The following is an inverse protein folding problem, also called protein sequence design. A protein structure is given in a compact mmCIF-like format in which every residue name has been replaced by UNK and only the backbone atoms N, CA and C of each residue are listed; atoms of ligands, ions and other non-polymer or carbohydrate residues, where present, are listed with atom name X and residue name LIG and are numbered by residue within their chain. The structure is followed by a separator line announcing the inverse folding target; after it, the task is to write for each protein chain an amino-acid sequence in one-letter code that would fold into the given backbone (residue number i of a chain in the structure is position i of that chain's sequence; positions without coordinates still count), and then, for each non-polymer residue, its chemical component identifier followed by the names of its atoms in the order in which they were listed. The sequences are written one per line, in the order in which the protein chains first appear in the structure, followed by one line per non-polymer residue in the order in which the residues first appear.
data_IF_419150325564
#
_entry.id   IF_419150325564
#
_cell.length_a   1.000
_cell.length_b   1.000
_cell.length_c   1.000
_cell.angle_alpha   90.00
_cell.angle_beta   90.00
_cell.angle_gamma   90.00
#
_symmetry.space_group_name_H-M   'P 1'
#
loop_
_entity.id
_entity.type
_entity.pdbx_description
1 polymer ?
#
# COMPACT_ATOMS: atom_id res chain seq x y z
N UNK A 1 2.10 0.02 19.63
CA UNK A 1 2.08 1.26 20.17
C UNK A 1 0.61 1.38 20.91
N UNK A 2 0.63 1.87 22.05
CA UNK A 2 -0.70 1.29 23.13
C UNK A 2 -2.11 2.46 22.31
N UNK A 3 -3.20 1.65 22.66
CA UNK A 3 -4.06 2.25 22.26
C UNK A 3 -4.69 3.85 22.59
N UNK A 4 -4.29 4.32 23.73
CA UNK A 4 -4.46 5.57 24.03
C UNK A 4 -3.47 6.68 23.62
N UNK A 5 -1.98 5.79 23.03
CA UNK A 5 -0.96 6.97 22.34
C UNK A 5 -1.46 6.98 21.15
N UNK A 6 -1.86 6.13 20.20
CA UNK A 6 -2.89 5.92 18.84
C UNK A 6 -4.40 7.14 19.41
N UNK A 7 -4.39 7.35 19.86
CA UNK A 7 -5.86 7.99 20.50
C UNK A 7 -5.56 9.65 20.46
N UNK A 8 -4.08 9.61 21.39
CA UNK A 8 -4.05 11.06 21.43
C UNK A 8 -2.67 12.34 20.71
N UNK A 9 -2.25 10.79 19.65
CA UNK A 9 -1.81 11.59 18.19
C UNK A 9 -3.41 11.71 17.38
N UNK A 10 -3.96 10.75 17.54
CA UNK A 10 -5.14 11.60 16.47
C UNK A 10 -5.93 12.75 16.77
N UNK A 11 -6.15 12.78 18.10
CA UNK A 11 -6.75 13.69 18.84
C UNK A 11 -5.39 15.06 18.31
N UNK A 12 -4.53 15.24 18.51
CA UNK A 12 -3.76 16.35 17.22
C UNK A 12 -3.87 16.61 16.41
N UNK A 13 -3.43 15.75 15.76
CA UNK A 13 -3.80 15.25 13.92
C UNK A 13 -4.69 15.91 13.68
N UNK A 14 -6.02 15.49 14.72
CA UNK A 14 -7.59 16.43 14.07
C UNK A 14 -7.82 17.23 14.66
N UNK A 15 -7.07 18.11 15.86
CA UNK A 15 -7.27 19.55 16.59
C UNK A 15 -6.32 20.23 15.89
N UNK A 16 -5.33 20.14 15.18
CA UNK A 16 -4.66 20.80 14.61
C UNK A 16 -5.37 21.44 12.89
N UNK A 17 -6.57 22.04 13.28
CA UNK A 17 -7.24 22.44 11.95
C UNK A 17 -7.27 21.51 10.33
N UNK A 18 -8.40 21.16 10.82
CA UNK A 18 -8.72 20.38 9.25
C UNK A 18 -8.97 20.79 8.10
N UNK A 19 -8.81 21.91 7.70
CA UNK A 19 -8.79 23.05 6.67
C UNK A 19 -8.11 23.12 5.36
N UNK A 20 -7.20 23.05 6.32
CA UNK A 20 -5.96 23.13 5.31
C UNK A 20 -4.39 22.38 5.06
N UNK A 21 -4.80 21.10 5.07
CA UNK A 21 -3.77 20.20 4.35
C UNK A 21 -3.16 21.21 3.00
N UNK A 22 -2.72 21.53 3.10
CA UNK A 22 -1.71 22.23 2.40
C UNK A 22 -0.14 21.81 2.43
N UNK A 23 0.49 21.02 1.54
CA UNK A 23 1.86 20.66 1.66
C UNK A 23 2.50 22.27 1.75
N UNK A 24 3.58 21.88 2.98
CA UNK A 24 4.67 23.33 2.71
C UNK A 24 5.29 23.13 1.52
N UNK A 25 5.71 23.99 1.57
CA UNK A 25 6.93 24.19 -0.01
C UNK A 25 7.98 23.52 0.10
N UNK A 26 8.81 23.07 1.19
CA UNK A 26 9.41 22.25 1.93
C UNK A 26 9.34 20.46 1.07
N UNK A 27 7.80 20.18 1.31
CA UNK A 27 7.21 18.74 1.09
C UNK A 27 7.12 18.85 -0.30
N UNK A 28 6.82 19.77 -1.02
CA UNK A 28 6.11 19.89 -2.34
C UNK A 28 7.73 19.82 -3.53
N UNK A 29 8.66 20.23 -2.41
CA UNK A 29 10.14 20.49 -3.55
C UNK A 29 10.45 18.91 -3.40
N UNK A 30 10.32 18.46 -2.08
CA UNK A 30 10.26 17.01 -1.70
C UNK A 30 9.98 15.83 -2.63
N UNK A 31 8.67 16.38 -2.42
CA UNK A 31 7.78 14.67 -3.53
C UNK A 31 8.00 15.40 -5.10
N UNK A 32 8.88 16.20 -5.59
CA UNK A 32 9.04 16.46 -6.75
C UNK A 32 10.89 15.34 -6.88
N UNK A 33 11.39 15.58 -6.18
CA UNK A 33 12.92 14.97 -6.54
C UNK A 33 12.73 13.37 -5.89
N UNK A 34 11.43 13.18 -4.90
CA UNK A 34 10.80 11.94 -4.76
C UNK A 34 10.85 10.67 -5.66
N UNK A 35 9.92 11.77 -7.06
CA UNK A 35 9.08 11.61 -8.04
C UNK A 35 10.52 10.64 -8.85
N UNK A 36 11.74 11.72 -9.35
CA UNK A 36 12.72 10.82 -9.60
C UNK A 36 13.21 9.59 -9.20
N UNK A 37 13.37 10.00 -7.80
CA UNK A 37 14.40 8.65 -7.12
C UNK A 37 13.08 7.11 -7.64
N UNK A 38 11.79 7.38 -7.44
CA UNK A 38 11.02 6.83 -7.16
C UNK A 38 10.88 5.71 -9.00
N UNK A 39 11.14 7.05 -10.05
CA UNK A 39 11.29 5.85 -11.46
C UNK A 39 12.44 5.35 -11.37
N UNK A 40 13.65 5.71 -11.20
CA UNK A 40 15.15 5.19 -11.45
C UNK A 40 15.13 3.53 -10.23
N UNK A 41 14.32 4.25 -8.79
CA UNK A 41 14.83 2.75 -8.17
C UNK A 41 13.17 1.63 -8.58
N UNK A 42 12.66 2.01 -9.22
CA UNK A 42 11.52 1.38 -9.71
C UNK A 42 11.82 0.28 -11.05
N UNK A 43 12.45 1.29 -11.69
CA UNK A 43 13.22 0.76 -13.11
C UNK A 43 14.16 -0.52 -12.67
N UNK A 44 15.27 0.06 -11.92
CA UNK A 44 16.05 -1.28 -11.27
C UNK A 44 15.60 -2.43 -10.88
N UNK A 45 14.12 -2.29 -9.92
CA UNK A 45 13.40 -2.91 -8.93
C UNK A 45 13.03 -3.79 -10.26
N UNK A 46 12.23 -3.36 -11.07
CA UNK A 46 11.16 -3.95 -12.05
C UNK A 46 12.52 -5.07 -12.94
N UNK A 47 13.27 -4.18 -13.34
CA UNK A 47 14.33 -5.01 -13.95
C UNK A 47 15.20 -6.53 -13.44
N UNK A 48 15.60 -6.33 -11.79
CA UNK A 48 16.22 -7.67 -11.14
C UNK A 48 14.95 -8.28 -11.07
N UNK A 49 13.31 -7.58 -10.37
CA UNK A 49 12.56 -8.59 -10.00
C UNK A 49 11.94 -9.43 -11.08
N UNK A 50 12.02 -8.75 -12.55
CA UNK A 50 11.34 -9.43 -14.05
C UNK A 50 11.60 -11.29 -13.93
N UNK A 51 12.91 -11.77 -14.03
CA UNK A 51 12.91 -12.61 -13.59
C UNK A 51 11.90 -13.89 -13.04
N UNK A 52 11.46 -13.01 -11.47
CA UNK A 52 10.84 -14.04 -10.55
C UNK A 52 9.31 -13.31 -10.82
N UNK A 53 8.82 -12.59 -11.50
CA UNK A 53 7.28 -12.45 -11.88
C UNK A 53 7.22 -13.44 -13.05
N UNK A 54 7.87 -13.33 -13.66
CA UNK A 54 7.45 -14.24 -15.10
C UNK A 54 7.78 -15.60 -14.69
N UNK A 55 8.31 -16.13 -13.80
CA UNK A 55 8.63 -17.43 -13.09
C UNK A 55 6.82 -17.82 -12.49
N UNK A 56 6.42 -16.45 -11.66
CA UNK A 56 5.23 -16.64 -10.81
C UNK A 56 4.41 -16.99 -11.38
N UNK A 57 3.89 -16.02 -12.82
CA UNK A 57 2.52 -16.08 -13.88
C UNK A 57 2.65 -17.14 -14.46
N UNK A 58 4.06 -18.06 -14.35
CA UNK A 58 3.99 -19.80 -15.27
C UNK A 58 3.07 -20.27 -13.95
N UNK A 59 3.63 -20.24 -12.77
CA UNK A 59 3.18 -21.23 -11.56
C UNK A 59 1.47 -20.85 -11.38
N UNK A 60 1.13 -19.76 -11.30
CA UNK A 60 -0.03 -19.40 -11.41
C UNK A 60 -1.21 -19.92 -12.46
N UNK A 61 -0.41 -20.52 -13.52
CA UNK A 61 -1.26 -20.00 -14.56
C UNK A 61 -1.46 -21.64 -14.96
N UNK A 62 -0.51 -22.47 -14.47
CA UNK A 62 -0.36 -24.16 -14.11
C UNK A 62 -1.09 -24.29 -13.00
N UNK A 63 -1.47 -23.79 -12.03
CA UNK A 63 -2.18 -23.72 -10.87
C UNK A 63 -3.72 -23.90 -11.10
N UNK A 64 -4.38 -23.12 -11.68
CA UNK A 64 -5.65 -21.44 -11.90
C UNK A 64 -5.47 -21.64 -13.43
N UNK A 65 -6.59 -21.73 -13.98
CA UNK A 65 -7.47 -21.23 -15.68
C UNK A 65 -6.65 -19.59 -15.36
N UNK A 66 -7.17 -18.99 -16.43
CA UNK A 66 -6.98 -17.47 -16.70
C UNK A 66 -5.54 -16.64 -16.53
N UNK A 67 -5.99 -15.35 -16.22
CA UNK A 67 -4.96 -14.52 -15.87
C UNK A 67 -3.95 -14.67 -15.00
N UNK A 68 -2.73 -14.35 -14.83
CA UNK A 68 -1.58 -14.49 -14.05
C UNK A 68 -1.66 -13.09 -12.71
N UNK A 69 -1.98 -12.25 -13.54
CA UNK A 69 -1.93 -10.73 -13.07
C UNK A 69 -3.76 -10.68 -12.90
N UNK A 70 -3.56 -9.64 -11.67
CA UNK A 70 -4.31 -9.48 -11.03
C UNK A 70 -4.81 -7.85 -10.84
N UNK A 71 -5.79 -7.17 -11.30
CA UNK A 71 -6.18 -5.64 -11.27
C UNK A 71 -7.18 -5.33 -10.45
N UNK A 72 -6.97 -4.42 -9.77
CA UNK A 72 -8.10 -4.25 -8.69
C UNK A 72 -8.28 -2.64 -8.75
N UNK A 73 -9.30 -1.83 -8.51
CA UNK A 73 -9.62 -0.13 -8.66
C UNK A 73 -8.94 0.32 -7.15
N UNK A 74 -8.59 1.29 -7.11
CA UNK A 74 -7.83 1.69 -6.26
C UNK A 74 -7.96 2.98 -6.13
N UNK A 75 -8.04 3.77 -4.92
CA UNK A 75 -7.98 5.55 -4.96
C UNK A 75 -6.69 5.71 -4.76
N UNK A 76 -6.39 6.68 -5.48
CA UNK A 76 -4.99 7.42 -5.03
C UNK A 76 -4.76 9.14 -4.91
N UNK A 77 -3.47 9.57 -5.53
CA UNK A 77 -3.86 10.84 -5.17
C UNK A 77 -4.97 11.88 -5.38
N UNK A 78 -5.51 12.51 -4.83
CA UNK A 78 -6.75 13.78 -4.73
C UNK A 78 -8.03 12.88 -5.00
N UNK A 79 -7.91 11.67 -4.59
CA UNK A 79 -9.37 10.65 -5.04
C UNK A 79 -8.97 10.24 -6.15
N UNK A 80 -8.10 10.28 -7.17
CA UNK A 80 -7.95 9.82 -8.35
C UNK A 80 -8.07 8.04 -8.40
N UNK A 81 -8.51 7.77 -9.56
CA UNK A 81 -9.26 6.18 -9.39
C UNK A 81 -7.94 5.65 -10.18
N UNK A 82 -7.41 4.48 -10.01
CA UNK A 82 -6.30 3.91 -10.48
C UNK A 82 -6.53 2.10 -10.60
N UNK A 83 -5.57 1.51 -11.57
CA UNK A 83 -6.00 0.15 -11.67
C UNK A 83 -4.56 -0.07 -10.72
N UNK A 84 -4.76 -1.03 -9.74
CA UNK A 84 -3.34 -1.67 -9.02
C UNK A 84 -3.16 -2.79 -9.73
N UNK A 85 -1.47 -3.27 -9.88
CA UNK A 85 -1.75 -4.19 -10.81
C UNK A 85 -1.00 -5.20 -9.87
N UNK A 86 -1.18 -6.28 -9.69
CA UNK A 86 -0.58 -7.80 -8.60
C UNK A 86 -0.99 -9.34 -9.19
N UNK A 87 0.38 -10.53 -9.05
CA UNK A 87 0.50 -11.37 -9.38
C UNK A 87 -1.19 -12.00 -8.59
N UNK A 88 -1.51 -12.97 -9.22
CA UNK A 88 -3.14 -13.64 -8.39
C UNK A 88 -2.62 -14.51 -7.91
N UNK A 89 -3.11 -14.83 -6.36
CA UNK A 89 -3.50 -14.99 -5.39
C UNK A 89 -4.29 -15.57 -5.07
N UNK A 90 -5.62 -15.59 -5.71
CA UNK A 90 -6.74 -16.02 -5.27
C UNK A 90 -7.52 -16.58 -6.51
N UNK A 91 -8.34 -17.78 -6.24
CA UNK A 91 -8.99 -18.03 -7.50
C UNK A 91 -9.66 -17.36 -8.11
N UNK A 92 -10.20 -17.22 -9.50
CA UNK A 92 -11.18 -16.46 -10.07
C UNK A 92 -12.70 -16.20 -9.52
N UNK A 93 -12.57 -17.02 -8.58
CA UNK A 93 -14.01 -17.00 -8.01
C UNK A 93 -13.84 -16.31 -6.82
N UNK A 94 -13.22 -15.66 -6.19
CA UNK A 94 -12.93 -15.61 -5.14
C UNK A 94 -13.77 -14.32 -4.64
N UNK A 95 -14.27 -13.24 -5.75
CA UNK A 95 -14.81 -12.17 -6.02
C UNK A 95 -16.36 -12.43 -6.11
N UNK A 96 -16.62 -13.42 -6.20
CA UNK A 96 -18.75 -14.02 -7.09
C UNK A 96 -19.48 -13.24 -6.55
N UNK A 97 -19.02 -12.81 -5.07
CA UNK A 97 -19.87 -12.75 -3.92
C UNK A 97 -19.81 -11.26 -3.59
N UNK A 98 -18.65 -10.43 -4.40
CA UNK A 98 -18.94 -9.32 -4.40
C UNK A 98 -17.14 -8.71 -3.57
N UNK A 99 -16.78 -7.53 -3.39
CA UNK A 99 -15.74 -6.90 -2.65
C UNK A 99 -15.52 -7.38 -1.08
N UNK A 100 -14.93 -8.15 -0.82
CA UNK A 100 -14.43 -8.84 0.80
C UNK A 100 -12.92 -8.62 1.47
N UNK A 101 -12.83 -8.18 2.46
CA UNK A 101 -10.90 -8.00 3.00
C UNK A 101 -10.41 -9.39 3.08
N UNK A 102 -9.35 -9.66 2.64
CA UNK A 102 -8.96 -11.66 3.34
C UNK A 102 -8.72 -11.26 4.58
N UNK A 103 -9.53 -12.59 4.75
CA UNK A 103 -9.54 -13.17 6.28
C UNK A 103 -8.02 -13.66 5.97
N UNK A 104 -7.46 -14.34 7.62
CA UNK A 104 -6.38 -15.17 7.60
C UNK A 104 -6.74 -16.61 7.54
N UNK A 105 -6.16 -16.99 6.94
CA UNK A 105 -6.16 -18.42 6.01
C UNK A 105 -7.91 -19.01 5.33
N UNK A 106 -7.36 -18.02 4.57
CA UNK A 106 -9.07 -18.01 3.33
C UNK A 106 -8.95 -18.55 2.40
N UNK A 107 -9.72 -19.65 2.59
CA UNK A 107 -10.12 -20.27 1.25
C UNK A 107 -10.05 -20.27 0.19
N UNK A 108 -10.11 -19.11 -0.70
CA UNK A 108 -10.02 -18.61 -1.92
C UNK A 108 -8.51 -18.86 -2.30
N UNK A 109 -7.45 -18.65 -1.23
CA UNK A 109 -5.91 -18.55 -1.58
C UNK A 109 -5.63 -19.63 -2.38
N UNK A 110 -4.90 -20.20 -3.37
CA UNK A 110 -4.50 -20.92 -4.08
C UNK A 110 -2.79 -21.28 -3.15
N UNK A 111 -2.39 -22.87 -3.14
CA UNK A 111 -0.68 -22.64 -2.96
C UNK A 111 0.00 -22.08 -3.27
N UNK A 112 0.29 -21.45 -4.45
CA UNK A 112 1.46 -20.35 -5.39
C UNK A 112 0.97 -19.38 -4.55
N UNK A 113 -0.19 -18.96 -4.06
CA UNK A 113 -0.80 -17.80 -4.06
C UNK A 113 -0.56 -17.67 -2.48
N UNK A 114 -0.59 -18.33 -1.14
CA UNK A 114 -0.35 -18.43 -0.13
C UNK A 114 1.30 -18.05 0.34
N UNK A 115 1.98 -18.49 -0.89
CA UNK A 115 3.30 -18.24 -0.86
C UNK A 115 4.02 -16.91 -1.55
N UNK A 116 3.39 -16.33 -2.27
CA UNK A 116 3.84 -15.33 -3.11
C UNK A 116 2.92 -14.29 -2.11
N UNK A 117 1.70 -14.39 -1.80
CA UNK A 117 1.55 -13.59 -0.42
C UNK A 117 2.53 -13.51 1.27
N UNK A 118 3.24 -14.45 1.34
CA UNK A 118 3.63 -14.49 2.33
C UNK A 118 5.39 -13.96 2.42
N UNK A 119 5.55 -14.06 0.90
CA UNK A 119 6.97 -13.48 0.49
C UNK A 119 6.61 -11.92 0.01
N UNK A 120 6.00 -11.52 -0.12
CA UNK A 120 5.04 -10.73 -0.73
C UNK A 120 5.64 -10.16 -2.23
N UNK A 121 6.03 -11.44 -2.80
CA UNK A 121 6.19 -11.70 -4.53
C UNK A 121 4.56 -10.98 -5.16
N UNK A 122 4.05 -10.93 -4.68
CA UNK A 122 2.48 -10.80 -5.35
C UNK A 122 2.73 -9.31 -5.51
N UNK A 123 3.09 -8.61 -5.16
CA UNK A 123 2.85 -6.94 -5.08
C UNK A 123 4.00 -6.37 -6.05
N UNK A 124 4.82 -6.95 -6.65
CA UNK A 124 6.36 -6.75 -7.03
C UNK A 124 5.75 -6.33 -8.50
N UNK A 125 4.46 -6.70 -9.06
CA UNK A 125 4.10 -5.87 -10.22
C UNK A 125 3.48 -4.33 -9.88
N UNK A 126 3.56 -3.91 -9.14
CA UNK A 126 3.23 -2.50 -8.39
C UNK A 126 4.13 -1.45 -8.51
N UNK A 127 5.44 -2.04 -9.15
CA UNK A 127 6.19 -1.09 -9.70
C UNK A 127 5.98 -0.34 -11.26
N UNK A 128 5.54 -0.95 -11.73
CA UNK A 128 4.53 -0.76 -13.02
C UNK A 128 4.12 0.27 -12.90
N UNK A 129 3.15 0.85 -11.32
CA UNK A 129 2.00 1.55 -10.93
C UNK A 129 2.52 2.57 -10.31
N UNK A 130 4.27 2.23 -10.05
CA UNK A 130 5.15 3.51 -9.58
C UNK A 130 5.63 3.90 -10.88
N UNK A 131 6.40 3.47 -11.83
CA UNK A 131 6.38 4.23 -13.24
C UNK A 131 5.80 4.77 -13.90
N UNK A 132 4.27 4.07 -13.60
CA UNK A 132 3.12 4.73 -14.40
C UNK A 132 2.47 6.11 -13.58
N UNK A 133 3.10 6.53 -12.32
CA UNK A 133 2.65 7.62 -11.76
C UNK A 133 1.34 7.54 -11.00
N UNK A 134 0.60 6.15 -11.26
CA UNK A 134 -0.44 6.54 -9.71
C UNK A 134 -0.02 5.93 -8.24
N UNK A 135 1.03 5.32 -8.24
CA UNK A 135 1.79 5.22 -7.24
C UNK A 135 3.25 5.62 -6.79
N UNK A 136 4.03 5.26 -5.65
CA UNK A 136 5.19 6.01 -5.21
C UNK A 136 5.68 4.69 -4.50
N UNK A 137 6.84 4.24 -4.01
CA UNK A 137 7.26 3.37 -3.66
C UNK A 137 7.52 3.77 -1.96
N UNK A 138 7.17 5.19 -1.43
CA UNK A 138 6.75 5.27 -0.13
C UNK A 138 5.59 5.83 0.02
N UNK A 139 4.45 5.64 0.73
CA UNK A 139 2.97 6.40 0.96
C UNK A 139 2.31 5.68 1.50
N UNK A 140 1.25 5.97 2.06
CA UNK A 140 -0.41 5.69 2.46
C UNK A 140 -0.40 4.90 1.32
N UNK A 141 -0.89 3.13 2.03
CA UNK A 141 -1.18 1.86 1.54
C UNK A 141 -2.89 2.56 0.51
N UNK A 142 -2.71 2.27 -0.73
CA UNK A 142 -3.84 2.83 -1.13
C UNK A 142 -5.45 1.74 -0.94
N UNK A 143 -6.50 2.03 -0.88
CA UNK A 143 -7.69 1.36 -0.48
C UNK A 143 -8.49 0.93 -1.51
N UNK A 144 -9.68 0.34 -1.75
CA UNK A 144 -10.59 0.24 -2.21
C UNK A 144 -11.69 1.29 -2.10
N UNK A 145 -12.35 1.96 -3.90
CA UNK A 145 -13.12 2.70 -3.22
C UNK A 145 -14.13 2.62 -2.05
N UNK A 146 -14.77 1.64 -2.32
CA UNK A 146 -15.74 1.04 -1.32
C UNK A 146 -15.56 1.51 0.40
N UNK A 147 -13.71 1.00 0.86
CA UNK A 147 -13.44 1.23 1.91
C UNK A 147 -13.05 2.71 2.30
N UNK A 148 -12.54 3.33 0.97
CA UNK A 148 -11.99 4.66 1.23
C UNK A 148 -13.63 5.46 1.80
N UNK A 149 -14.53 4.77 1.29
CA UNK A 149 -15.89 5.59 1.34
C UNK A 149 -16.39 5.11 2.88
N UNK A 150 -16.55 3.56 2.84
CA UNK A 150 -16.66 3.62 4.34
C UNK A 150 -16.02 4.53 4.93
N UNK A 151 -14.74 4.29 5.45
CA UNK A 151 -13.98 4.73 6.35
C UNK A 151 -14.11 6.58 6.52
N UNK A 152 -14.24 7.04 5.18
CA UNK A 152 -14.25 8.66 5.55
C UNK A 152 -15.86 8.68 6.06
N UNK A 153 -16.74 8.01 6.33
CA UNK A 153 -17.69 8.37 6.92
C UNK A 153 -17.50 8.00 8.51
N UNK A 154 -16.57 6.80 8.71
CA UNK A 154 -16.89 6.03 9.98
C UNK A 154 -15.67 6.95 11.01
N UNK A 155 -14.67 7.65 10.24
CA UNK A 155 -13.30 8.22 10.43
C UNK A 155 -13.13 9.78 9.96
N UNK A 156 -13.23 10.23 11.04
CA UNK A 156 -13.36 12.10 10.29
C UNK A 156 -11.79 12.36 10.08
N UNK A 157 -11.68 12.87 8.72
CA UNK A 157 -10.38 13.26 7.79
C UNK A 157 -9.67 12.41 7.10
N UNK A 158 -10.44 10.62 7.20
CA UNK A 158 -9.35 9.49 6.21
C UNK A 158 -9.37 10.26 5.00
N UNK A 159 -9.98 11.01 4.46
CA UNK A 159 -9.06 11.13 2.71
C UNK A 159 -8.15 12.28 3.06
N UNK A 160 -8.10 12.95 4.11
CA UNK A 160 -6.66 13.61 3.97
C UNK A 160 -5.52 13.33 4.04
N UNK A 161 -5.27 11.65 4.07
CA UNK A 161 -4.22 10.61 3.20
C UNK A 161 -4.03 10.57 2.31
N UNK A 162 -5.30 11.31 1.39
CA UNK A 162 -5.02 11.24 -0.40
C UNK A 162 -4.23 12.29 -0.76
N UNK A 163 -4.07 13.18 -0.17
CA UNK A 163 -2.76 14.64 -1.01
C UNK A 163 -2.03 13.95 -1.27
N UNK A 164 -1.23 12.87 -1.19
CA UNK A 164 -0.02 12.55 -1.81
C UNK A 164 -0.07 11.24 -2.62
N UNK A 165 1.11 11.07 -3.19
CA UNK A 165 0.52 9.30 -3.93
C UNK A 165 0.61 8.37 -3.09
N UNK A 166 -0.15 7.23 -3.32
CA UNK A 166 -0.46 6.16 -2.30
C UNK A 166 1.12 5.15 -2.73
N UNK A 167 1.59 4.37 -1.69
CA UNK A 167 2.75 3.82 -1.77
C UNK A 167 2.56 2.22 -1.73
N UNK A 168 3.44 1.77 -2.50
CA UNK A 168 3.97 0.25 -2.31
C UNK A 168 3.72 -0.42 -0.86
N UNK A 169 4.79 0.44 -0.14
CA UNK A 169 4.97 0.38 1.51
C UNK A 169 4.83 2.28 1.77
N UNK A 170 4.82 1.29 3.31
CA UNK A 170 4.40 2.77 4.26
C UNK A 170 4.36 2.88 5.35
N UNK A 171 4.25 3.89 6.61
CA UNK A 171 4.53 4.48 7.66
C UNK A 171 3.72 2.94 8.48
N UNK A 172 2.79 3.16 8.38
CA UNK A 172 1.45 2.39 8.46
C UNK A 172 1.86 0.74 8.53
N UNK A 173 1.94 0.49 7.50
CA UNK A 173 2.37 -1.15 6.61
C UNK A 173 3.66 -1.87 7.56
N UNK A 174 4.95 -1.28 8.07
CA UNK A 174 5.68 -1.54 8.65
C UNK A 174 5.52 -1.06 10.34
N UNK A 175 4.68 -0.50 10.69
CA UNK A 175 4.30 -0.63 11.94
C UNK A 175 3.45 -1.13 12.73
N UNK A 176 2.18 -1.45 11.82
CA UNK A 176 1.20 -2.40 12.52
C UNK A 176 0.41 -3.35 11.88
N UNK A 177 1.43 -3.84 10.45
CA UNK A 177 0.95 -4.73 9.64
C UNK A 177 -0.39 -4.79 9.46
N UNK A 178 -0.93 -6.24 9.00
CA UNK A 178 -2.52 -6.22 8.58
C UNK A 178 -3.38 -6.02 9.46
N UNK A 179 -3.03 -6.02 10.87
CA UNK A 179 -4.06 -6.10 11.94
C UNK A 179 -3.97 -4.44 12.78
N UNK A 180 -3.52 -3.58 12.41
CA UNK A 180 -3.98 -2.05 12.56
C UNK A 180 -5.27 -1.58 11.90
N UNK A 181 -5.97 -0.82 12.64
CA UNK A 181 -7.26 -0.51 12.91
C UNK A 181 -7.14 0.64 11.61
N UNK A 182 -8.20 0.92 11.15
CA UNK A 182 -8.22 2.35 10.17
C UNK A 182 -8.09 3.33 10.91
N UNK A 183 -8.55 3.55 11.99
CA UNK A 183 -8.01 4.76 12.70
C UNK A 183 -6.64 4.92 12.77
N UNK A 184 -6.06 4.23 13.31
CA UNK A 184 -4.61 3.89 13.44
C UNK A 184 -3.50 3.67 12.44
N UNK A 185 -4.19 3.34 11.22
CA UNK A 185 -3.54 3.67 9.63
C UNK A 185 -3.19 4.79 8.88
N UNK A 186 -4.59 5.35 9.31
CA UNK A 186 -4.65 6.81 9.17
C UNK A 186 -3.47 7.64 10.44
N UNK A 187 -3.63 7.74 11.33
CA UNK A 187 -2.80 8.48 12.14
C UNK A 187 -1.15 8.20 11.58
N UNK A 188 -0.75 7.09 11.37
CA UNK A 188 0.57 6.75 10.67
C UNK A 188 0.65 7.41 9.39
N UNK A 189 -0.59 7.21 8.46
CA UNK A 189 -0.60 8.46 6.84
C UNK A 189 -0.06 9.39 7.38
N UNK A 190 -0.94 10.14 8.09
CA UNK A 190 -1.18 11.54 8.74
C UNK A 190 0.43 11.95 9.13
N UNK A 191 1.01 10.95 10.24
CA UNK A 191 2.03 11.38 10.39
C UNK A 191 3.43 11.64 9.43
N UNK A 192 3.23 10.36 8.39
CA UNK A 192 4.26 10.46 6.98
C UNK A 192 4.21 11.81 6.31
N UNK A 193 2.89 11.98 5.81
CA UNK A 193 2.46 13.24 5.54
C UNK A 193 2.99 14.87 5.60
N UNK A 194 2.90 14.60 7.42
CA UNK A 194 3.22 15.51 7.88
C UNK A 194 4.56 16.10 8.46
N UNK A 195 5.67 14.56 7.77
CA UNK A 195 7.30 14.48 7.83
C UNK A 195 7.52 13.98 6.88
N UNK A 196 7.35 13.91 5.85
CA UNK A 196 7.95 13.52 4.33
C UNK A 196 9.36 14.26 4.36
N UNK A 197 10.21 13.36 4.54
CA UNK A 197 11.81 13.45 4.34
C UNK A 197 12.17 12.23 3.82
N UNK A 198 13.54 12.21 3.24
CA UNK A 198 14.37 10.94 2.88
C UNK A 198 14.74 10.10 3.84
N UNK A 199 14.85 10.50 5.17
CA UNK A 199 15.18 9.91 6.07
C UNK A 199 14.44 9.09 6.69
N UNK A 200 13.33 9.67 6.26
CA UNK A 200 11.50 8.75 7.25
C UNK A 200 11.29 7.53 5.87
N UNK A 201 11.33 7.64 4.43
CA UNK A 201 11.70 7.18 3.43
C UNK A 201 12.46 5.97 3.59
N UNK A 202 13.81 6.33 3.94
CA UNK A 202 14.93 5.20 3.68
C UNK A 202 14.20 4.48 5.40
N UNK A 203 13.94 4.85 6.49
CA UNK A 203 13.14 4.28 7.75
C UNK A 203 12.20 3.07 7.27
N UNK A 204 11.57 3.85 6.27
CA UNK A 204 10.14 2.65 5.87
C UNK A 204 11.18 1.47 5.02
N UNK A 205 11.58 2.01 4.06
CA UNK A 205 12.21 0.89 3.11
C UNK A 205 12.70 -0.08 3.93
N UNK A 206 13.91 0.33 4.73
CA UNK A 206 14.95 -0.40 5.72
C UNK A 206 13.58 -1.87 6.74
N UNK A 207 13.03 -0.84 7.44
CA UNK A 207 11.65 -1.72 7.67
C UNK A 207 11.04 -2.55 6.65
N UNK A 208 11.42 -2.29 5.71
CA UNK A 208 9.66 -3.01 4.57
C UNK A 208 11.02 -4.62 4.18
N UNK A 209 12.31 -3.76 4.13
CA UNK A 209 13.31 -5.53 4.00
C UNK A 209 13.19 -6.19 5.21
N UNK A 210 12.98 -5.54 6.00
CA UNK A 210 12.69 -6.59 7.50
C UNK A 210 11.84 -7.12 7.78
N UNK A 211 10.52 -6.54 7.51
CA UNK A 211 9.10 -7.18 7.22
C UNK A 211 8.88 -8.15 6.10
N UNK A 212 9.12 -8.04 4.95
CA UNK A 212 9.81 -9.23 3.96
C UNK A 212 10.67 -10.42 4.02
N UNK A 213 11.81 -10.46 4.86
CA UNK A 213 12.84 -10.93 5.27
C UNK A 213 11.93 -12.14 6.10
N UNK A 214 11.43 -11.60 7.27
CA UNK A 214 10.84 -12.37 8.57
C UNK A 214 9.84 -12.94 9.08
N UNK A 215 9.02 -11.95 7.32
CA UNK A 215 7.84 -12.77 7.46
C UNK A 215 6.96 -12.04 8.49
N UNK A 216 7.61 -11.34 9.57
CA UNK A 216 6.83 -10.44 10.31
C UNK A 216 5.22 -9.74 9.77
N UNK A 217 3.98 -9.48 9.60
CA UNK A 217 2.91 -8.90 9.62
C UNK A 217 2.58 -9.32 8.16
N UNK A 218 2.63 -10.84 7.17
CA UNK A 218 2.22 -11.36 6.21
C UNK A 218 1.49 -12.38 6.86
N UNK A 219 0.51 -12.12 5.97
CA UNK A 219 -0.93 -13.35 5.83
C UNK A 219 -1.11 -13.97 4.57
#
# INVERSE_FOLDING_TARGET
MSMDKSLRMYHEYSSQQIYSCALSEKAVRYLNIKRAMDIVLSLIGLAMTLPVILLFCILISLETPGSPLYRQERVGKDGKHFKLIKLRSMRIDAEKSGAKWAQKDDPRVTAVGSFIRRTRIDELPQLINVLAGDMSLVGPRPERPMFTAQFHHEIPGFKNRLIVKPGLTGLAQVNGGYDISPKEKLVHDLYYIRNLTFLLDLKVMVKTIKVVLTGEGAR
#
